data_IF_213261674936
#
_entry.id   IF_213261674936
#
_cell.length_a   1.000
_cell.length_b   1.000
_cell.length_c   1.000
_cell.angle_alpha   90.00
_cell.angle_beta   90.00
_cell.angle_gamma   90.00
#
_symmetry.space_group_name_H-M   'P 1'
#
loop_
_entity.id
_entity.type
_entity.pdbx_description
1 polymer ?
#
# COMPACT_ATOMS: atom_id res chain seq x y z
N UNK A 1 -37.33 47.69 6.80
CA UNK A 1 -36.42 47.36 6.19
C UNK A 1 -34.81 47.67 6.55
N UNK A 2 -34.24 46.39 6.73
CA UNK A 2 -32.39 46.34 7.51
C UNK A 2 -32.84 45.09 7.67
N UNK A 3 -32.45 44.41 7.20
CA UNK A 3 -31.60 43.19 6.80
C UNK A 3 -30.17 43.43 7.72
N UNK A 4 -30.00 42.04 8.97
CA UNK A 4 -28.75 41.73 9.25
C UNK A 4 -28.78 40.02 8.84
N UNK A 5 -28.30 39.82 7.87
CA UNK A 5 -27.27 38.19 7.84
C UNK A 5 -26.64 37.34 8.63
N UNK A 6 -26.92 36.20 9.13
CA UNK A 6 -26.11 35.52 10.37
C UNK A 6 -25.04 35.76 9.87
N UNK A 7 -23.74 36.03 10.14
CA UNK A 7 -22.45 35.67 9.57
C UNK A 7 -21.73 34.58 10.37
N UNK A 8 -22.52 33.68 9.38
CA UNK A 8 -21.71 32.83 9.87
C UNK A 8 -19.96 32.71 8.77
N UNK A 9 -19.00 33.03 9.73
CA UNK A 9 -17.58 33.25 8.86
C UNK A 9 -17.06 32.50 9.41
N UNK A 10 -16.68 30.87 9.91
CA UNK A 10 -15.68 30.43 9.79
C UNK A 10 -14.55 30.66 10.55
N UNK A 11 -14.73 30.80 12.33
CA UNK A 11 -13.03 30.56 12.55
C UNK A 11 -12.58 29.32 12.44
N UNK A 12 -11.37 29.32 10.94
CA UNK A 12 -10.82 28.55 10.64
C UNK A 12 -9.41 28.63 11.50
N UNK A 13 -9.58 27.41 12.45
CA UNK A 13 -8.30 27.39 13.40
C UNK A 13 -7.27 26.13 12.73
N UNK A 14 -6.04 26.99 12.75
CA UNK A 14 -5.35 26.37 12.03
C UNK A 14 -4.25 25.46 12.43
N UNK A 15 -4.36 25.47 13.82
CA UNK A 15 -3.99 24.97 14.56
C UNK A 15 -4.00 23.46 14.87
N UNK A 16 -5.45 23.35 14.53
CA UNK A 16 -6.05 21.88 14.98
C UNK A 16 -5.81 20.83 13.48
N UNK A 17 -5.87 21.96 12.52
CA UNK A 17 -5.58 21.57 10.84
C UNK A 17 -4.05 21.10 10.71
N UNK A 18 -2.76 21.31 11.26
CA UNK A 18 -1.61 20.76 11.82
C UNK A 18 -1.61 19.79 12.54
N UNK A 19 -2.50 19.18 13.26
CA UNK A 19 -2.89 17.90 14.52
C UNK A 19 -3.04 17.14 13.43
N UNK A 20 -4.11 17.42 12.72
CA UNK A 20 -5.31 16.09 11.80
C UNK A 20 -4.10 15.39 10.84
N UNK A 21 -3.68 16.38 10.19
CA UNK A 21 -2.37 15.78 9.10
C UNK A 21 -1.21 15.40 9.39
N UNK A 22 -0.75 15.60 10.57
CA UNK A 22 0.82 14.96 10.91
C UNK A 22 -0.18 13.60 11.64
N UNK A 23 -1.09 13.51 12.31
CA UNK A 23 -1.58 12.48 12.82
C UNK A 23 -2.13 11.19 11.73
N UNK A 24 -2.64 11.86 10.68
CA UNK A 24 -2.97 10.73 9.05
C UNK A 24 -1.62 10.71 8.67
N UNK A 25 -0.45 11.19 8.63
CA UNK A 25 1.03 10.28 7.92
C UNK A 25 1.59 9.64 9.55
N UNK A 26 1.22 10.08 10.58
CA UNK A 26 2.24 9.11 11.77
C UNK A 26 1.36 8.03 11.79
N UNK A 27 0.06 7.49 12.18
CA UNK A 27 -0.84 6.54 11.49
C UNK A 27 -0.63 5.69 10.02
N UNK A 28 -0.15 6.32 9.04
CA UNK A 28 -0.10 5.76 7.90
C UNK A 28 1.65 5.06 8.35
N UNK A 29 2.78 5.89 8.78
CA UNK A 29 4.07 5.74 8.91
C UNK A 29 4.04 4.13 9.83
N UNK A 30 3.13 4.79 11.00
CA UNK A 30 2.80 3.47 11.98
C UNK A 30 1.98 2.23 11.62
N UNK A 31 1.39 2.06 10.71
CA UNK A 31 0.65 0.84 9.63
C UNK A 31 1.74 0.26 9.14
N UNK A 32 2.70 1.17 8.36
CA UNK A 32 3.75 0.94 7.52
C UNK A 32 4.79 -0.15 8.32
N UNK A 33 5.19 0.36 9.60
CA UNK A 33 6.11 -0.17 10.30
C UNK A 33 5.57 -1.78 11.22
N UNK A 34 3.86 -1.46 10.94
CA UNK A 34 3.44 -3.06 11.71
C UNK A 34 3.46 -3.50 10.31
N UNK A 35 2.76 -3.12 9.37
CA UNK A 35 2.97 -4.67 8.57
C UNK A 35 4.76 -5.07 7.93
N UNK A 36 5.49 -4.57 8.52
CA UNK A 36 7.03 -4.76 8.30
C UNK A 36 7.22 -5.79 9.25
N UNK A 37 6.51 -5.23 10.37
CA UNK A 37 6.67 -6.57 11.58
C UNK A 37 6.27 -7.35 11.40
N UNK A 38 4.86 -7.33 10.70
CA UNK A 38 3.99 -9.13 10.50
C UNK A 38 4.63 -9.91 9.38
N UNK A 39 5.22 -8.86 8.41
CA UNK A 39 5.83 -9.63 7.16
C UNK A 39 7.00 -10.02 7.59
N UNK A 40 7.96 -9.82 8.82
CA UNK A 40 8.93 -10.34 9.06
C UNK A 40 8.30 -11.28 10.59
N UNK A 41 7.82 -11.36 10.50
CA UNK A 41 6.73 -12.35 11.96
C UNK A 41 6.71 -13.76 10.99
N UNK A 42 6.37 -13.39 10.03
CA UNK A 42 5.74 -14.34 8.90
C UNK A 42 6.88 -15.34 8.39
N UNK A 43 7.98 -14.53 7.86
CA UNK A 43 9.25 -15.11 7.32
C UNK A 43 10.35 -15.90 8.72
N UNK A 44 10.33 -15.40 9.81
CA UNK A 44 10.44 -16.12 10.71
C UNK A 44 9.83 -17.80 11.13
N UNK A 45 8.69 -17.81 11.47
CA UNK A 45 7.86 -19.08 11.47
C UNK A 45 8.64 -19.84 9.88
N UNK A 46 8.58 -19.75 9.11
CA UNK A 46 8.81 -20.35 7.24
C UNK A 46 10.29 -20.55 7.49
N UNK A 47 10.90 -20.02 8.20
CA UNK A 47 12.44 -20.27 8.51
C UNK A 47 12.67 -21.43 9.70
N UNK A 48 11.77 -21.33 10.10
CA UNK A 48 11.55 -22.40 11.64
C UNK A 48 11.10 -23.65 10.97
N UNK A 49 9.80 -23.71 10.10
CA UNK A 49 9.42 -24.76 9.39
C UNK A 49 10.34 -25.25 8.35
N UNK A 50 10.84 -24.51 7.47
CA UNK A 50 12.11 -25.37 6.85
C UNK A 50 13.54 -25.95 7.51
N UNK A 51 13.59 -25.58 9.03
CA UNK A 51 14.57 -25.80 9.57
C UNK A 51 14.32 -26.91 10.25
N UNK A 52 13.03 -27.24 10.35
CA UNK A 52 12.38 -28.17 11.47
C UNK A 52 13.00 -27.97 12.72
N UNK A 53 13.38 -27.04 13.51
CA UNK A 53 13.58 -26.48 14.97
C UNK A 53 12.41 -26.19 15.39
N UNK A 54 11.44 -26.03 14.62
CA UNK A 54 10.03 -25.79 15.91
C UNK A 54 9.78 -26.90 16.57
N UNK A 55 10.11 -27.94 15.87
CA UNK A 55 10.08 -29.23 16.99
C UNK A 55 10.27 -29.10 18.28
N UNK A 56 11.49 -28.22 18.87
CA UNK A 56 12.17 -28.36 20.06
C UNK A 56 10.87 -27.49 21.16
N UNK A 57 10.28 -26.75 20.58
CA UNK A 57 9.67 -25.80 21.22
C UNK A 57 8.23 -25.51 21.19
N UNK A 58 7.25 -26.41 20.20
CA UNK A 58 6.30 -26.51 19.89
C UNK A 58 5.53 -27.79 19.43
N UNK A 59 4.77 -27.81 19.83
CA UNK A 59 3.66 -28.75 19.47
C UNK A 59 3.33 -28.92 17.48
N UNK A 60 2.96 -29.76 16.73
CA UNK A 60 2.94 -29.15 15.50
C UNK A 60 1.52 -28.84 15.44
N UNK A 61 0.61 -29.13 16.47
CA UNK A 61 -0.89 -27.98 16.46
C UNK A 61 -0.68 -27.00 16.67
N UNK A 62 0.30 -26.65 17.78
CA UNK A 62 0.98 -25.36 18.35
C UNK A 62 1.19 -24.82 17.14
N UNK A 63 2.45 -24.91 17.09
CA UNK A 63 3.29 -24.70 15.76
C UNK A 63 2.29 -24.27 14.66
N UNK A 64 1.10 -25.15 13.65
CA UNK A 64 0.45 -24.99 12.82
C UNK A 64 -0.49 -23.69 13.05
N UNK A 65 -1.10 -23.94 14.05
CA UNK A 65 -1.81 -22.68 14.96
C UNK A 65 -1.15 -21.19 14.95
N UNK A 66 0.14 -21.04 15.42
CA UNK A 66 0.96 -20.09 15.36
C UNK A 66 1.45 -19.22 14.19
N UNK A 67 1.60 -20.01 13.51
CA UNK A 67 1.64 -20.56 11.58
C UNK A 67 0.93 -19.59 10.69
N UNK A 68 -0.20 -20.30 11.37
CA UNK A 68 -1.77 -19.11 10.24
C UNK A 68 -1.91 -18.42 10.65
N UNK A 69 -1.80 -18.04 12.32
CA UNK A 69 -1.91 -16.49 12.74
C UNK A 69 -1.04 -15.21 12.53
N UNK A 70 -0.08 -15.56 12.39
CA UNK A 70 1.54 -15.12 11.84
C UNK A 70 0.64 -14.77 10.19
N UNK A 71 0.15 -15.89 9.42
CA UNK A 71 0.07 -15.65 8.04
C UNK A 71 -1.42 -14.82 8.18
N UNK A 72 -2.29 -14.52 8.53
CA UNK A 72 -4.00 -14.10 8.64
C UNK A 72 -3.32 -12.06 9.16
N UNK A 73 -2.73 -12.28 10.33
CA UNK A 73 -2.22 -10.92 10.61
C UNK A 73 -0.83 -10.56 9.48
N UNK A 74 -0.47 -11.03 8.92
CA UNK A 74 0.74 -9.88 7.88
C UNK A 74 -0.77 -9.62 6.71
N UNK A 75 -1.51 -10.60 6.38
CA UNK A 75 -2.46 -10.28 5.31
C UNK A 75 -3.33 -9.71 5.64
N UNK A 76 -3.94 -9.25 6.79
CA UNK A 76 -4.81 -7.89 7.60
C UNK A 76 -3.84 -7.04 7.27
N UNK A 77 -2.99 -7.13 7.70
CA UNK A 77 -2.15 -5.30 7.66
C UNK A 77 -1.47 -5.13 6.08
N UNK A 78 -1.70 -6.36 5.09
CA UNK A 78 -1.09 -5.78 3.85
C UNK A 78 -2.47 -4.81 2.92
N UNK A 79 -3.57 -5.91 3.64
CA UNK A 79 -5.00 -4.95 3.39
C UNK A 79 -4.93 -3.20 3.75
N UNK A 80 -4.68 -3.35 4.83
CA UNK A 80 -5.07 -1.68 5.76
C UNK A 80 -3.91 -0.74 5.38
N UNK A 81 -2.27 -1.19 5.09
CA UNK A 81 -1.41 -0.28 4.41
C UNK A 81 -0.79 -1.29 3.74
N UNK A 82 -1.92 -0.69 2.23
CA UNK A 82 -1.04 -1.22 1.28
C UNK A 82 0.31 -0.75 0.74
N UNK A 83 0.91 -1.88 0.21
CA UNK A 83 1.91 -1.13 -0.76
C UNK A 83 2.10 0.44 -1.27
N UNK A 84 2.73 1.45 -0.91
CA UNK A 84 2.58 2.56 -2.31
C UNK A 84 3.01 1.42 -3.78
N UNK A 85 2.18 1.77 -4.36
CA UNK A 85 3.21 1.10 -5.75
C UNK A 85 3.90 1.42 -6.56
N UNK A 86 5.22 0.51 -5.64
CA UNK A 86 6.25 0.46 -6.90
C UNK A 86 5.57 0.30 -8.10
N UNK A 87 6.17 1.33 -8.62
CA UNK A 87 5.10 1.53 -10.36
C UNK A 87 5.87 0.59 -10.84
N UNK A 88 4.23 -0.26 -10.81
CA UNK A 88 4.23 -1.56 -11.93
C UNK A 88 4.52 -0.73 -13.08
N UNK A 89 5.45 -1.02 -13.57
CA UNK A 89 5.44 -0.46 -14.75
C UNK A 89 4.96 -1.88 -15.55
N UNK A 90 3.84 -1.52 -15.75
CA UNK A 90 2.75 -2.05 -16.91
C UNK A 90 3.27 -2.27 -18.39
N UNK A 91 4.71 -2.94 -18.28
CA UNK A 91 5.59 -3.30 -19.61
C UNK A 91 4.89 -3.67 -20.35
N UNK A 92 4.32 -3.29 -21.59
CA UNK A 92 3.11 -3.29 -22.09
C UNK A 92 2.41 -2.15 -22.97
N UNK A 93 2.93 -1.41 -23.36
CA UNK A 93 2.47 0.02 -24.12
C UNK A 93 3.19 -0.82 -25.46
N UNK A 94 2.53 -1.34 -26.30
CA UNK A 94 3.10 -1.62 -27.83
C UNK A 94 3.34 -0.62 -28.50
N UNK A 95 4.82 -0.52 -28.84
CA UNK A 95 5.24 0.50 -29.77
C UNK A 95 4.89 0.24 -30.80
N UNK A 96 3.36 1.32 -31.32
CA UNK A 96 2.87 1.09 -32.29
C UNK A 96 4.04 2.15 -33.24
N UNK A 97 4.68 1.08 -33.97
CA UNK A 97 5.51 1.38 -35.26
C UNK A 97 5.21 2.42 -35.93
N UNK A 98 5.30 3.59 -36.01
CA UNK A 98 4.90 4.77 -36.29
C UNK A 98 4.82 5.05 -37.99
N UNK A 99 4.10 3.62 -38.75
CA UNK A 99 4.67 3.03 -40.24
C UNK A 99 3.57 3.53 -41.19
N UNK A 100 3.29 5.00 -41.23
CA UNK A 100 2.33 4.62 -42.18
C UNK A 100 2.16 6.40 -42.75
N UNK A 101 3.46 7.25 -43.51
CA UNK A 101 3.40 7.68 -44.57
C UNK A 101 4.13 7.71 -45.64
N UNK A 102 3.49 6.43 -46.13
CA UNK A 102 4.09 6.62 -48.16
C UNK A 102 3.44 7.35 -48.56
N UNK A 103 3.95 8.64 -49.13
CA UNK A 103 3.53 9.40 -50.03
C UNK A 103 3.54 8.81 -51.52
N UNK A 104 2.83 8.38 -52.13
CA UNK A 104 3.22 8.05 -53.35
C UNK A 104 3.31 9.83 -54.60
N UNK A 105 4.74 9.36 -54.79
CA UNK A 105 5.15 10.02 -55.90
C UNK A 105 3.99 9.95 -57.10
N UNK A 106 3.70 10.93 -56.98
CA UNK A 106 2.80 11.48 -58.63
C UNK A 106 3.43 11.71 -59.70
N UNK A 107 4.19 10.90 -60.81
CA UNK A 107 4.84 11.33 -62.00
C UNK A 107 3.68 12.49 -62.41
N UNK A 108 4.24 13.62 -62.78
CA UNK A 108 3.84 14.53 -64.13
C UNK A 108 4.80 14.77 -65.19
N UNK A 109 3.60 14.92 -66.44
CA UNK A 109 4.67 14.13 -67.94
C UNK A 109 6.05 15.36 -68.03
#
# INVERSE_FOLDING_TARGET
MVVARPSDVARFDPDSFMSYWLSSHALEIAAQKWRALAERRRAHFVELYHSGRWKRYYSEEQFLLRLREAIQVSERWAEIAPSPPRLSVREGAPITDCAAESEPVRTAA
#
